data_IF_633868880663
#
_entry.id   IF_633868880663
#
_cell.length_a   1.000
_cell.length_b   1.000
_cell.length_c   1.000
_cell.angle_alpha   90.00
_cell.angle_beta   90.00
_cell.angle_gamma   90.00
#
_symmetry.space_group_name_H-M   'P 1'
#
loop_
_entity.id
_entity.type
_entity.pdbx_description
1 polymer ?
#
# COMPACT_ATOMS: atom_id res chain seq x y z
N UNK A 1 11.81 -3.02 8.05
CA UNK A 1 11.21 -3.29 6.40
C UNK A 1 11.49 -5.00 7.12
N UNK A 2 10.22 -5.57 6.32
CA UNK A 2 10.24 -7.07 6.20
C UNK A 2 10.76 -7.61 5.33
N UNK A 3 10.76 -8.84 5.29
CA UNK A 3 11.52 -9.35 3.86
C UNK A 3 11.16 -9.46 2.31
N UNK A 4 9.42 -9.58 2.32
CA UNK A 4 9.11 -9.25 1.13
C UNK A 4 9.37 -7.39 0.79
N UNK A 5 9.18 -6.85 1.53
CA UNK A 5 9.64 -5.23 1.64
C UNK A 5 10.68 -5.00 0.94
N UNK A 6 11.94 -5.78 1.90
CA UNK A 6 13.11 -6.00 1.55
C UNK A 6 13.60 -6.27 -0.13
N UNK A 7 12.34 -7.59 -0.62
CA UNK A 7 12.35 -8.12 -2.24
C UNK A 7 12.00 -6.46 -3.03
N UNK A 8 10.75 -5.93 -2.88
CA UNK A 8 10.82 -4.94 -3.63
C UNK A 8 11.29 -3.66 -3.67
N UNK A 9 12.37 -3.14 -2.59
CA UNK A 9 13.32 -2.96 -2.85
C UNK A 9 14.07 -2.75 -3.38
N UNK A 10 14.65 -4.07 -3.54
CA UNK A 10 15.83 -4.69 -4.28
C UNK A 10 15.46 -5.05 -5.77
N UNK A 11 13.85 -5.47 -6.03
CA UNK A 11 13.79 -5.40 -7.75
C UNK A 11 13.17 -3.79 -8.03
N UNK A 12 13.12 -2.84 -7.32
CA UNK A 12 13.29 -1.18 -7.69
C UNK A 12 14.95 -1.15 -8.05
N UNK A 13 15.24 -1.64 -7.37
CA UNK A 13 17.48 -1.19 -7.27
C UNK A 13 17.65 -1.73 -8.50
N UNK A 14 17.25 -3.08 -8.99
CA UNK A 14 17.54 -4.00 -10.30
C UNK A 14 17.65 -3.31 -11.42
N UNK A 15 16.11 -2.79 -11.15
CA UNK A 15 15.86 -1.74 -12.70
C UNK A 15 16.29 -0.41 -12.47
N UNK A 16 16.90 -0.06 -11.54
CA UNK A 16 16.75 1.43 -11.52
C UNK A 16 15.89 2.59 -11.54
N UNK A 17 14.78 1.79 -10.67
CA UNK A 17 13.43 2.69 -10.58
C UNK A 17 13.31 3.58 -9.63
N UNK A 18 13.03 4.42 -9.65
CA UNK A 18 12.24 5.55 -8.29
C UNK A 18 10.55 6.41 -8.87
N UNK A 19 9.77 6.13 -7.66
CA UNK A 19 8.50 6.39 -8.46
C UNK A 19 8.74 7.92 -8.68
N UNK A 20 8.04 8.31 -9.80
CA UNK A 20 7.15 6.98 -10.91
C UNK A 20 7.80 6.73 -11.69
N UNK A 21 7.12 5.87 -11.88
CA UNK A 21 7.57 4.53 -12.85
C UNK A 21 6.90 3.70 -13.53
N UNK A 22 7.27 3.19 -14.61
CA UNK A 22 6.21 2.47 -15.82
C UNK A 22 5.55 0.90 -14.91
N UNK A 23 4.88 0.90 -14.05
CA UNK A 23 4.79 -0.73 -13.24
C UNK A 23 4.02 -1.66 -14.32
N UNK A 24 3.86 -1.26 -15.58
CA UNK A 24 3.09 -2.28 -16.34
C UNK A 24 4.29 -2.73 -17.16
N UNK A 25 5.10 -1.54 -17.85
CA UNK A 25 6.54 -2.36 -18.06
C UNK A 25 7.31 -3.23 -17.02
N UNK A 26 7.04 -3.11 -16.24
CA UNK A 26 8.16 -3.49 -14.87
C UNK A 26 7.41 -4.95 -14.49
N UNK A 27 5.97 -5.25 -14.80
CA UNK A 27 5.30 -6.26 -14.72
C UNK A 27 5.72 -7.07 -15.65
N UNK A 28 5.61 -6.42 -17.28
CA UNK A 28 5.90 -7.27 -18.66
C UNK A 28 7.53 -8.04 -18.27
N UNK A 29 8.54 -7.92 -17.87
CA UNK A 29 9.95 -8.49 -17.71
C UNK A 29 9.41 -9.26 -16.92
N UNK A 30 8.36 -10.07 -16.27
CA UNK A 30 7.99 -10.77 -15.10
C UNK A 30 6.75 -11.71 -15.57
N UNK A 31 6.01 -11.44 -16.38
CA UNK A 31 5.18 -11.77 -16.72
C UNK A 31 3.99 -11.37 -18.02
N UNK A 32 3.21 -12.41 -18.02
CA UNK A 32 2.33 -11.73 -19.37
C UNK A 32 1.08 -11.24 -18.72
N UNK A 33 0.43 -9.68 -18.97
CA UNK A 33 -0.42 -8.79 -18.64
C UNK A 33 -1.02 -8.71 -19.76
N UNK A 34 -3.02 -9.27 -18.97
CA UNK A 34 -3.50 -9.14 -19.38
C UNK A 34 -4.62 -8.36 -18.76
N UNK A 35 -5.14 -7.44 -19.47
CA UNK A 35 -6.91 -6.75 -18.52
C UNK A 35 -7.92 -7.30 -19.15
N UNK A 36 -9.08 -8.31 -18.48
CA UNK A 36 -10.21 -8.71 -18.92
C UNK A 36 -11.44 -8.46 -18.15
N UNK A 37 -12.62 -8.24 -18.50
CA UNK A 37 -13.98 -8.43 -17.56
C UNK A 37 -14.26 -9.33 -16.61
N UNK A 38 -13.80 -9.79 -15.37
CA UNK A 38 -14.12 -11.05 -15.41
C UNK A 38 -15.38 -11.38 -14.85
N UNK A 39 -15.63 -13.01 -14.95
CA UNK A 39 -17.64 -13.27 -14.88
C UNK A 39 -17.47 -13.63 -13.16
N UNK A 40 -16.74 -13.24 -12.52
CA UNK A 40 -16.64 -13.54 -10.95
C UNK A 40 -15.97 -11.95 -10.22
N UNK A 41 -16.35 -12.20 -9.08
CA UNK A 41 -15.37 -10.77 -8.10
C UNK A 41 -14.09 -11.45 -7.91
N UNK A 42 -13.31 -10.79 -8.62
CA UNK A 42 -12.05 -11.04 -8.18
C UNK A 42 -11.37 -9.67 -8.75
N UNK A 43 -10.25 -8.66 -8.13
CA UNK A 43 -9.54 -7.49 -8.95
C UNK A 43 -8.57 -8.02 -9.65
N UNK A 44 -7.76 -9.43 -9.64
CA UNK A 44 -6.46 -9.93 -10.47
C UNK A 44 -6.20 -11.59 -10.03
N UNK A 45 -5.56 -12.20 -10.87
CA UNK A 45 -5.47 -13.29 -11.08
C UNK A 45 -4.01 -13.64 -11.39
N UNK A 46 -2.99 -14.26 -10.94
CA UNK A 46 -2.28 -15.00 -11.58
C UNK A 46 -2.30 -16.52 -11.24
N UNK A 47 -1.62 -16.46 -12.86
CA UNK A 47 -1.63 -18.04 -13.62
C UNK A 47 -0.42 -18.78 -14.17
N UNK A 48 -0.22 -20.00 -13.43
CA UNK A 48 1.34 -20.45 -13.63
C UNK A 48 2.60 -19.68 -12.59
N UNK A 49 2.41 -19.39 -11.51
CA UNK A 49 3.30 -18.68 -10.78
C UNK A 49 4.29 -19.69 -10.61
N UNK A 50 5.91 -19.18 -10.82
CA UNK A 50 7.08 -19.80 -11.01
C UNK A 50 7.20 -20.68 -12.18
N UNK A 51 6.21 -20.79 -13.48
CA UNK A 51 6.73 -20.93 -14.59
C UNK A 51 6.95 -20.03 -15.15
N UNK A 52 7.91 -20.64 -16.61
CA UNK A 52 8.47 -19.75 -17.52
C UNK A 52 7.86 -18.28 -17.80
N UNK A 53 6.74 -18.28 -17.65
CA UNK A 53 5.67 -17.44 -18.56
C UNK A 53 4.27 -17.41 -17.72
N UNK A 54 4.53 -16.72 -16.20
CA UNK A 54 3.48 -17.06 -15.24
C UNK A 54 2.48 -15.57 -16.24
N UNK A 55 1.13 -15.48 -15.66
CA UNK A 55 0.44 -14.92 -16.52
C UNK A 55 -0.35 -13.99 -15.29
N UNK A 56 -0.78 -12.80 -15.79
CA UNK A 56 -1.38 -11.53 -14.94
C UNK A 56 -2.59 -11.45 -15.50
N UNK A 57 -3.76 -11.57 -14.72
CA UNK A 57 -5.24 -11.03 -15.25
C UNK A 57 -5.64 -9.63 -14.14
N UNK A 58 -5.49 -8.58 -14.92
CA UNK A 58 -6.41 -7.26 -13.97
C UNK A 58 -7.93 -7.23 -14.49
N UNK A 59 -8.80 -7.02 -13.53
CA UNK A 59 -10.28 -6.75 -13.65
C UNK A 59 -10.20 -5.62 -14.86
N UNK A 60 -10.42 -5.03 -15.71
CA UNK A 60 -10.87 -4.16 -16.60
C UNK A 60 -11.63 -3.05 -15.74
N UNK A 61 -12.56 -3.54 -14.84
CA UNK A 61 -13.59 -2.70 -14.47
C UNK A 61 -12.97 -2.03 -13.02
N UNK A 62 -11.96 -2.12 -12.75
CA UNK A 62 -11.19 -1.38 -11.42
C UNK A 62 -10.87 0.19 -12.23
N UNK A 63 -10.87 1.04 -11.06
CA UNK A 63 -10.31 2.19 -10.81
C UNK A 63 -8.70 1.98 -11.28
N UNK A 64 -8.44 2.94 -11.41
CA UNK A 64 -6.70 2.82 -12.26
C UNK A 64 -6.19 2.58 -11.05
N UNK A 65 -6.09 3.36 -9.33
CA UNK A 65 -5.38 3.10 -7.76
C UNK A 65 -5.60 2.09 -8.04
N UNK A 66 -6.33 1.29 -8.07
CA UNK A 66 -7.28 -0.42 -7.74
C UNK A 66 -6.24 -1.14 -8.24
N UNK A 67 -6.52 -0.95 -9.43
CA UNK A 67 -5.74 -1.71 -10.72
C UNK A 67 -3.91 -1.51 -10.67
N UNK A 68 -3.13 -0.58 -10.28
CA UNK A 68 -2.04 -0.60 -10.04
C UNK A 68 -1.69 -1.15 -8.81
N UNK A 69 -2.73 -1.11 -7.45
CA UNK A 69 -2.04 -1.76 -6.12
C UNK A 69 -2.27 -3.40 -6.38
N UNK A 70 -3.18 -3.76 -7.33
CA UNK A 70 -3.89 -5.34 -8.03
C UNK A 70 -2.37 -5.66 -8.78
N UNK A 71 -2.27 -4.93 -9.47
CA UNK A 71 -0.95 -5.50 -10.42
C UNK A 71 0.18 -5.10 -9.49
N UNK A 72 0.73 -4.85 -8.51
CA UNK A 72 1.70 -4.73 -7.88
C UNK A 72 1.64 -5.58 -6.60
N UNK A 73 0.84 -6.40 -6.51
CA UNK A 73 0.08 -7.21 -5.65
C UNK A 73 0.31 -8.87 -6.23
N UNK A 74 0.15 -8.70 -7.43
CA UNK A 74 0.14 -10.06 -8.22
C UNK A 74 1.47 -10.26 -8.57
N UNK A 75 2.54 -9.15 -9.12
CA UNK A 75 4.06 -9.06 -9.10
C UNK A 75 4.57 -9.13 -8.03
N UNK A 76 3.92 -9.53 -6.59
CA UNK A 76 4.32 -9.93 -5.52
C UNK A 76 4.56 -11.29 -5.44
N UNK A 77 3.38 -12.03 -5.56
CA UNK A 77 2.95 -13.78 -5.54
C UNK A 77 4.06 -14.07 -6.68
N UNK A 78 4.63 -13.51 -8.05
CA UNK A 78 5.69 -13.90 -8.79
C UNK A 78 7.03 -13.36 -8.15
N UNK A 79 7.29 -12.53 -7.62
CA UNK A 79 8.51 -12.25 -7.28
C UNK A 79 8.85 -12.67 -5.68
N UNK A 80 8.12 -13.03 -4.90
CA UNK A 80 8.03 -13.55 -3.52
C UNK A 80 8.61 -15.42 -3.86
N UNK A 81 9.87 -15.71 -3.53
CA UNK A 81 10.35 -17.47 -3.67
C UNK A 81 9.34 -18.23 -2.90
N UNK A 82 8.57 -18.09 -2.03
CA UNK A 82 7.91 -18.91 -0.94
C UNK A 82 6.29 -18.99 -1.13
N UNK A 83 5.58 -18.27 -2.33
CA UNK A 83 4.74 -17.53 -2.59
C UNK A 83 4.51 -18.96 -3.86
N UNK A 84 4.82 -20.04 -3.40
CA UNK A 84 4.42 -21.61 -4.23
C UNK A 84 2.99 -21.98 -4.00
N UNK A 85 2.19 -22.54 -5.21
CA UNK A 85 1.10 -23.01 -5.19
C UNK A 85 0.09 -22.65 -4.99
N UNK A 86 0.20 -20.88 -5.15
CA UNK A 86 -1.54 -20.24 -4.37
C UNK A 86 -1.83 -19.74 -5.61
N UNK A 87 -2.64 -20.35 -6.74
CA UNK A 87 -3.74 -20.12 -7.54
C UNK A 87 -4.40 -21.28 -7.23
N UNK A 88 -4.97 -21.69 -6.39
CA UNK A 88 -6.14 -22.92 -7.01
C UNK A 88 -5.62 -23.91 -7.25
N UNK A 89 -4.54 -24.59 -6.41
CA UNK A 89 -4.33 -26.39 -7.11
C UNK A 89 -4.80 -27.08 -6.15
N UNK A 90 -5.56 -27.28 -5.26
CA UNK A 90 -6.24 -28.22 -4.12
C UNK A 90 -7.37 -27.70 -3.73
N UNK A 91 -8.10 -27.29 -4.14
CA UNK A 91 -9.50 -27.12 -3.40
C UNK A 91 -10.11 -28.38 -2.70
N UNK A 92 -9.56 -29.88 -2.88
CA UNK A 92 -10.06 -31.04 -2.26
C UNK A 92 -9.76 -31.50 -0.82
N UNK A 93 -8.71 -30.67 -0.22
CA UNK A 93 -8.66 -31.51 0.87
C UNK A 93 -7.97 -29.93 1.66
N UNK A 94 -8.71 -28.74 2.07
CA UNK A 94 -8.12 -27.35 2.31
C UNK A 94 -8.41 -27.66 4.12
N UNK A 95 -7.17 -27.53 4.70
CA UNK A 95 -6.78 -27.67 6.03
C UNK A 95 -6.84 -25.90 7.12
N UNK A 96 -7.82 -25.88 8.15
CA UNK A 96 -7.08 -24.46 8.89
C UNK A 96 -5.90 -23.71 8.58
N UNK A 97 -4.62 -24.83 8.70
CA UNK A 97 -3.45 -24.36 8.50
C UNK A 97 -3.26 -24.04 7.07
N UNK A 98 -3.27 -24.73 6.10
CA UNK A 98 -3.48 -23.65 4.33
C UNK A 98 -4.42 -22.71 4.67
N UNK A 99 -5.52 -22.23 5.42
CA UNK A 99 -6.45 -21.35 5.17
C UNK A 99 -5.33 -19.68 5.87
N UNK A 100 -4.46 -20.40 6.99
CA UNK A 100 -3.36 -18.98 7.67
C UNK A 100 -2.47 -19.19 6.40
N UNK A 101 -1.84 -20.04 6.10
CA UNK A 101 -0.57 -19.72 5.07
C UNK A 101 -1.01 -19.04 3.60
N UNK A 102 -2.35 -19.26 3.34
CA UNK A 102 -2.75 -18.57 2.29
C UNK A 102 -3.05 -16.89 2.86
N UNK A 103 -3.58 -17.04 4.40
CA UNK A 103 -3.78 -15.67 4.46
C UNK A 103 -2.41 -14.59 4.74
N UNK A 104 -1.31 -15.41 5.26
CA UNK A 104 -0.24 -15.07 5.89
C UNK A 104 0.61 -14.61 4.02
N UNK A 105 0.39 -15.01 3.12
CA UNK A 105 1.41 -14.79 1.58
C UNK A 105 0.32 -13.35 1.23
N UNK A 106 -1.18 -13.66 1.27
CA UNK A 106 -2.00 -12.45 0.66
C UNK A 106 -1.71 -11.56 1.20
N UNK A 107 -1.31 -10.92 2.92
CA UNK A 107 -0.96 -10.17 3.75
C UNK A 107 0.94 -9.95 3.31
N UNK A 108 1.63 -10.28 2.87
CA UNK A 108 2.98 -10.20 2.56
C UNK A 108 2.74 -10.10 1.23
N UNK A 109 2.31 -10.31 -0.13
CA UNK A 109 1.68 -10.29 -1.18
C UNK A 109 1.47 -8.13 -1.18
N UNK A 110 0.42 -7.99 -0.60
CA UNK A 110 0.08 -6.36 0.32
C UNK A 110 1.20 -5.81 0.49
N UNK A 111 2.10 -5.92 1.49
CA UNK A 111 3.12 -5.47 2.21
C UNK A 111 4.35 -5.20 0.82
N UNK A 112 4.40 -6.04 0.09
CA UNK A 112 5.51 -6.06 -1.14
C UNK A 112 4.83 -5.17 -2.11
N UNK A 113 3.25 -4.71 -2.38
CA UNK A 113 3.29 -3.88 -3.26
C UNK A 113 2.87 -2.70 -2.85
N UNK A 114 2.23 -2.40 -1.56
CA UNK A 114 3.10 -1.15 -0.55
C UNK A 114 3.98 -0.58 -0.63
N UNK A 115 5.14 -1.03 -0.93
CA UNK A 115 6.74 -0.98 -0.19
C UNK A 115 6.70 -0.50 -2.05
N UNK A 116 6.61 -1.38 -3.34
CA UNK A 116 6.73 -0.93 -4.51
C UNK A 116 6.44 -0.04 -4.79
N UNK A 117 5.31 0.25 -4.97
CA UNK A 117 4.29 1.85 -5.13
C UNK A 117 4.70 2.82 -4.40
N UNK A 118 5.16 2.98 -3.06
CA UNK A 118 5.44 3.51 -1.98
C UNK A 118 7.21 3.41 -1.18
N UNK A 119 8.23 3.63 -1.73
CA UNK A 119 9.68 2.83 -1.13
C UNK A 119 9.43 3.91 0.04
N UNK A 120 9.94 2.98 1.04
CA UNK A 120 10.09 3.95 2.54
C UNK A 120 10.91 4.80 2.58
N UNK A 121 12.21 4.72 1.60
CA UNK A 121 13.36 5.52 1.62
C UNK A 121 13.16 6.90 0.65
N UNK A 122 11.93 6.20 -0.26
CA UNK A 122 11.67 7.52 -1.15
C UNK A 122 10.50 9.02 -0.36
N UNK A 123 9.82 7.91 0.26
CA UNK A 123 8.39 8.45 0.94
C UNK A 123 9.39 9.21 2.11
N UNK A 124 10.79 8.47 2.87
CA UNK A 124 11.46 9.18 3.77
C UNK A 124 11.44 10.77 3.36
N UNK A 125 12.28 10.73 2.09
CA UNK A 125 13.18 11.77 1.39
C UNK A 125 11.92 13.12 1.03
N UNK A 126 10.99 12.37 0.70
CA UNK A 126 10.14 13.73 0.76
C UNK A 126 9.63 13.97 1.53
N UNK A 127 9.53 13.92 3.17
CA UNK A 127 9.10 13.91 4.06
C UNK A 127 9.88 14.98 5.05
N UNK A 128 11.16 15.18 4.64
CA UNK A 128 12.20 15.74 4.97
C UNK A 128 12.33 16.92 4.33
N UNK A 129 11.47 17.13 3.36
CA UNK A 129 11.90 18.64 2.53
C UNK A 129 11.42 19.55 2.85
N UNK A 130 11.51 20.88 2.59
CA UNK A 130 11.30 21.84 3.63
C UNK A 130 10.33 22.90 3.09
N UNK A 131 9.06 21.74 2.85
CA UNK A 131 7.69 22.19 2.20
C UNK A 131 6.31 21.74 3.06
N UNK A 132 5.23 22.40 2.32
CA UNK A 132 3.85 21.86 3.48
C UNK A 132 3.84 20.45 3.48
N UNK A 133 3.63 19.91 4.68
CA UNK A 133 3.05 18.49 4.50
C UNK A 133 1.72 18.55 3.52
N UNK A 134 1.02 19.10 3.26
CA UNK A 134 -0.33 18.91 1.60
C UNK A 134 0.48 18.89 0.31
N UNK A 135 1.56 19.47 -0.10
CA UNK A 135 2.45 19.74 -0.56
C UNK A 135 3.29 17.73 -1.10
N UNK A 136 3.65 17.88 0.40
CA UNK A 136 5.02 16.12 -0.08
C UNK A 136 3.51 15.28 0.01
N UNK A 137 1.85 15.28 0.75
CA UNK A 137 1.47 14.34 0.27
C UNK A 137 0.87 14.28 -1.23
N UNK A 138 0.97 15.79 -2.07
CA UNK A 138 0.05 15.51 -3.17
C UNK A 138 0.89 14.74 -3.80
N UNK A 139 2.55 15.23 -3.82
CA UNK A 139 4.08 14.80 -4.42
C UNK A 139 3.55 13.11 -4.23
N UNK A 140 3.31 12.48 -3.16
CA UNK A 140 3.67 11.15 -3.08
C UNK A 140 2.02 10.49 -3.66
N UNK A 141 1.13 11.08 -3.51
CA UNK A 141 -0.74 10.70 -4.49
C UNK A 141 -0.42 10.68 -5.82
N UNK A 142 0.62 11.63 -6.47
CA UNK A 142 0.72 11.76 -7.56
C UNK A 142 2.14 11.22 -8.09
N UNK A 143 3.00 10.94 -7.65
CA UNK A 143 4.01 9.72 -8.23
C UNK A 143 3.85 8.50 -7.97
N UNK A 144 2.82 8.04 -6.68
CA UNK A 144 2.77 6.47 -6.46
C UNK A 144 1.50 6.47 -7.15
N UNK A 145 0.92 7.13 -7.66
CA UNK A 145 -0.83 6.39 -8.01
C UNK A 145 -1.17 5.86 -6.87
N UNK A 146 -1.15 5.95 -5.47
CA UNK A 146 -1.49 5.14 -4.52
C UNK A 146 -2.94 6.30 -4.04
N UNK A 147 -3.78 5.06 -2.91
CA UNK A 147 -4.65 5.72 -2.40
C UNK A 147 -4.29 6.62 -1.54
N UNK A 148 -5.34 7.87 -0.82
CA UNK A 148 -4.83 8.69 0.07
C UNK A 148 -4.55 8.38 2.14
N UNK A 149 -5.30 6.75 1.67
CA UNK A 149 -5.24 6.05 2.94
C UNK A 149 -4.42 5.55 3.05
N UNK A 150 -3.94 4.75 1.61
CA UNK A 150 -2.52 4.10 1.48
C UNK A 150 -1.24 4.79 2.07
N UNK A 151 -1.66 5.95 1.50
CA UNK A 151 0.17 6.77 1.78
C UNK A 151 -0.03 7.76 3.79
N UNK A 152 -1.17 7.41 4.13
CA UNK A 152 -1.20 8.16 5.18
C UNK A 152 -1.00 6.56 6.31
N UNK A 153 -1.46 5.81 6.11
CA UNK A 153 -1.00 4.61 6.36
C UNK A 153 0.68 4.47 6.26
N UNK A 154 1.53 4.32 5.43
CA UNK A 154 2.81 4.32 5.03
C UNK A 154 3.15 5.26 5.84
N UNK A 155 2.86 6.69 5.89
CA UNK A 155 3.80 7.75 6.58
C UNK A 155 3.08 7.32 8.28
N UNK A 156 2.56 7.04 8.65
CA UNK A 156 2.08 6.88 10.08
C UNK A 156 3.01 5.57 10.43
N UNK A 157 3.55 4.60 9.82
CA UNK A 157 4.33 3.62 9.66
C UNK A 157 5.60 3.86 9.92
N UNK A 158 6.13 4.85 9.07
CA UNK A 158 7.76 5.11 8.98
C UNK A 158 7.73 6.24 9.91
N UNK A 159 6.86 7.24 10.47
CA UNK A 159 7.14 8.38 11.69
C UNK A 159 7.22 7.13 13.30
N UNK A 160 8.55 7.61 13.74
CA UNK A 160 8.83 6.97 15.05
C UNK A 160 8.16 7.64 16.42
N UNK A 161 7.75 9.11 15.85
CA UNK A 161 6.95 10.26 17.20
C UNK A 161 5.44 9.85 17.27
N UNK A 162 5.43 10.33 18.66
CA UNK A 162 4.07 9.70 18.83
C UNK A 162 3.01 10.65 18.44
N UNK A 163 2.31 10.14 17.45
CA UNK A 163 1.43 10.95 16.33
C UNK A 163 -0.04 10.18 16.24
N UNK A 164 -0.70 11.35 16.10
CA UNK A 164 -2.46 10.22 15.78
C UNK A 164 -2.63 11.41 14.21
N UNK A 165 -3.10 10.87 13.41
CA UNK A 165 -3.90 11.50 12.05
C UNK A 165 -5.48 11.35 12.11
N UNK A 166 -6.34 12.55 11.77
CA UNK A 166 -7.44 12.30 12.18
C UNK A 166 -7.82 12.41 10.51
N UNK A 167 -9.04 12.05 9.80
CA UNK A 167 -9.81 12.19 8.52
C UNK A 167 -10.59 12.52 9.24
N UNK A 168 -11.30 14.28 8.63
CA UNK A 168 -12.48 14.99 9.38
C UNK A 168 -13.27 14.79 8.08
N UNK A 169 -14.40 14.80 8.35
CA UNK A 169 -15.58 15.13 7.12
C UNK A 169 -16.29 16.30 8.22
N UNK A 170 -16.61 17.38 7.69
CA UNK A 170 -16.94 18.76 8.79
C UNK A 170 -16.83 17.94 9.81
N UNK A 171 -17.60 18.25 11.30
CA UNK A 171 -17.18 18.10 12.89
C UNK A 171 -17.36 16.27 12.97
N UNK A 172 -17.39 15.56 12.15
CA UNK A 172 -17.16 14.36 12.43
C UNK A 172 -15.95 13.52 11.89
N UNK A 173 -15.08 12.96 12.76
CA UNK A 173 -14.37 11.60 12.39
C UNK A 173 -14.74 10.79 11.81
N UNK A 174 -13.89 10.70 10.83
CA UNK A 174 -14.49 9.08 9.61
C UNK A 174 -13.28 8.41 9.85
N UNK A 175 -11.62 8.70 9.99
CA UNK A 175 -10.99 7.39 10.49
C UNK A 175 -9.87 8.08 11.19
N UNK A 176 -8.74 7.08 11.60
CA UNK A 176 -7.94 7.52 12.91
C UNK A 176 -7.12 6.82 12.92
N UNK A 177 -5.48 7.55 12.83
CA UNK A 177 -4.29 6.72 12.60
C UNK A 177 -3.56 7.26 13.53
N UNK A 178 -2.85 5.75 13.86
CA UNK A 178 -1.84 6.07 15.40
C UNK A 178 -0.62 5.44 14.54
N UNK A 179 0.75 5.72 15.37
CA UNK A 179 2.11 5.22 15.01
C UNK A 179 1.95 3.99 16.01
N UNK A 180 3.36 3.16 15.44
CA UNK A 180 3.48 2.19 16.31
C UNK A 180 3.56 2.49 17.89
N UNK A 181 4.35 3.09 18.14
CA UNK A 181 4.81 4.20 19.11
C UNK A 181 4.03 4.76 20.20
N UNK A 182 2.64 5.16 19.70
CA UNK A 182 2.07 6.06 20.44
C UNK A 182 1.24 5.35 21.57
N UNK A 183 1.31 5.54 22.50
CA UNK A 183 0.33 5.02 23.97
C UNK A 183 -1.17 5.60 23.95
N UNK A 184 -1.85 5.38 24.14
CA UNK A 184 -3.26 5.64 23.91
C UNK A 184 -3.16 7.14 24.28
N UNK A 185 -4.01 7.96 23.43
CA UNK A 185 -4.77 9.17 23.42
C UNK A 185 -6.17 9.33 23.97
N UNK A 186 -6.48 9.86 25.19
CA UNK A 186 -8.01 10.12 25.48
C UNK A 186 -8.16 11.06 24.48
N UNK A 187 -9.53 11.31 23.83
CA UNK A 187 -10.02 11.97 23.02
C UNK A 187 -11.21 12.52 23.75
N UNK A 188 -11.45 12.41 24.77
CA UNK A 188 -12.91 12.57 25.82
C UNK A 188 -12.34 14.14 26.39
N UNK A 189 -11.28 13.50 27.34
CA UNK A 189 -10.36 14.02 28.26
C UNK A 189 -9.06 16.04 27.56
N UNK A 190 -9.50 16.03 25.94
CA UNK A 190 -8.73 17.01 25.50
C UNK A 190 -10.44 18.14 25.06
N UNK A 191 -10.31 18.96 25.17
CA UNK A 191 -10.75 20.12 24.03
C UNK A 191 -10.30 19.89 23.01
N UNK A 192 -10.76 19.60 22.27
CA UNK A 192 -9.69 19.44 20.83
C UNK A 192 -9.93 21.09 20.34
N UNK A 193 -8.60 21.70 20.22
CA UNK A 193 -8.38 23.44 20.07
C UNK A 193 -7.69 23.10 19.06
N UNK A 194 -8.45 23.21 17.91
CA UNK A 194 -7.87 22.59 16.08
C UNK A 194 -6.74 23.55 15.92
N UNK A 195 -6.22 24.95 16.78
CA UNK A 195 -5.46 25.55 16.52
C UNK A 195 -3.96 25.21 16.78
N UNK A 196 -4.32 24.14 17.55
CA UNK A 196 -2.96 23.55 18.11
C UNK A 196 -2.27 22.69 17.46
N UNK A 197 -2.84 22.12 16.09
CA UNK A 197 -2.83 21.32 15.15
C UNK A 197 -2.31 21.49 14.23
N UNK A 198 -1.71 21.15 13.44
CA UNK A 198 -1.39 20.99 11.69
C UNK A 198 -2.87 20.50 11.03
N UNK A 199 -3.15 21.16 10.68
CA UNK A 199 -4.45 20.87 9.59
C UNK A 199 -4.20 21.32 8.19
N UNK A 200 -4.59 20.30 7.30
CA UNK A 200 -4.50 19.99 5.85
C UNK A 200 -5.55 19.92 5.29
N UNK A 201 -6.13 20.39 4.25
CA UNK A 201 -6.82 20.09 3.54
C UNK A 201 -6.71 19.05 1.71
N UNK A 202 -7.17 18.25 2.16
CA UNK A 202 -6.24 17.51 0.63
C UNK A 202 -7.78 17.01 0.17
N UNK A 203 -8.17 17.33 -1.08
CA UNK A 203 -9.00 16.93 -1.78
C UNK A 203 -10.58 16.99 -1.24
N UNK A 204 -10.81 18.24 -0.62
CA UNK A 204 -12.27 18.26 0.49
C UNK A 204 -11.95 17.36 1.57
N UNK A 205 -10.60 16.45 2.30
CA UNK A 205 -10.85 15.93 3.21
C UNK A 205 -9.83 16.94 4.45
N UNK A 206 -10.12 17.08 5.62
CA UNK A 206 -9.70 17.61 6.69
C UNK A 206 -8.88 16.27 7.04
N UNK A 207 -7.39 16.66 7.62
CA UNK A 207 -6.81 15.94 8.18
C UNK A 207 -5.98 16.60 9.15
N UNK A 208 -5.95 16.15 10.38
CA UNK A 208 -5.50 16.92 11.31
C UNK A 208 -4.10 15.33 12.06
N UNK A 209 -3.26 16.81 11.62
CA UNK A 209 -1.79 15.78 12.68
C UNK A 209 -1.53 16.02 13.98
N UNK A 210 -1.82 15.13 15.14
CA UNK A 210 -1.51 15.26 16.64
C UNK A 210 -0.21 14.78 17.10
N UNK A 211 0.62 15.63 17.53
CA UNK A 211 1.77 15.42 17.95
C UNK A 211 1.44 15.37 19.52
N UNK A 212 1.58 13.84 20.66
CA UNK A 212 1.50 13.80 21.24
C UNK A 212 2.33 13.63 22.55
N UNK A 213 2.60 14.67 23.71
CA UNK A 213 3.77 14.33 24.13
C UNK A 213 4.40 13.05 24.72
#
# INVERSE_FOLDING_TARGET
MTREEKLANRLLVRHSLVPPFDLEWLVKQYAQLEYERFPFIADGVTIGVKTNTPRVFINKILSERRANFTLAHELGHIILPWHIGTIVSDIDNYSPHDHYLYREKETEANRFAAELLMPTNWVSEILIENESFEKKILKILQDSNASLDAILIKIMNICEDNRYLLIMNNDLCRKQYRTKYTKYFNFEDNILNLKKYIQVLIMSVLILLIKTL
#
